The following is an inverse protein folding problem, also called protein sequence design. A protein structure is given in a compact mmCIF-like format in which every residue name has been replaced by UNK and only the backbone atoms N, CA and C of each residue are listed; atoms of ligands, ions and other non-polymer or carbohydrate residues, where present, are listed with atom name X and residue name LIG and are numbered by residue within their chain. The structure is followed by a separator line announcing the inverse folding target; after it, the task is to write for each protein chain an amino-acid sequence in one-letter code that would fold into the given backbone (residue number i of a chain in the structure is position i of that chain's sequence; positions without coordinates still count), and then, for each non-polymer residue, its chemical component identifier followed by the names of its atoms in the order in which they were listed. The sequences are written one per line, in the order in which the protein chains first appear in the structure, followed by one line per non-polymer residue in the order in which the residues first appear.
data_IF_881767800480
#
_entry.id   IF_881767800480
#
_cell.length_a   1.000
_cell.length_b   1.000
_cell.length_c   1.000
_cell.angle_alpha   90.00
_cell.angle_beta   90.00
_cell.angle_gamma   90.00
#
_symmetry.space_group_name_H-M   'P 1'
#
loop_
_entity.id
_entity.type
_entity.pdbx_description
1 polymer ?
#
# COMPACT_ATOMS: atom_id res chain seq x y z
N UNK A 1 15.95 -4.43 15.61
CA UNK A 1 15.78 -3.18 14.50
C UNK A 1 14.23 -3.22 14.26
N UNK A 2 13.08 -1.86 14.68
CA UNK A 2 12.04 -1.82 14.88
C UNK A 2 12.00 -0.92 13.39
N UNK A 3 11.35 -1.61 12.64
CA UNK A 3 10.81 -0.73 11.02
C UNK A 3 10.34 0.94 11.77
N UNK A 4 11.10 2.34 11.17
CA UNK A 4 10.67 2.87 11.51
C UNK A 4 9.30 3.61 10.44
N UNK A 5 8.25 3.85 10.01
CA UNK A 5 7.22 3.88 9.26
C UNK A 5 7.78 6.07 9.35
N UNK A 6 7.36 5.94 8.42
CA UNK A 6 7.46 7.33 7.57
C UNK A 6 6.27 7.44 7.20
N UNK A 7 5.44 8.50 7.60
CA UNK A 7 4.14 9.10 7.04
C UNK A 7 4.49 9.67 5.45
N UNK A 8 4.42 9.00 4.25
CA UNK A 8 4.61 9.18 3.59
C UNK A 8 2.87 10.50 3.06
N UNK A 9 3.32 11.58 2.91
CA UNK A 9 2.20 12.06 2.84
C UNK A 9 1.90 12.24 1.03
N UNK A 10 0.25 11.91 0.63
CA UNK A 10 -0.01 12.45 -0.58
C UNK A 10 -0.26 13.28 -1.08
N UNK A 11 -0.09 14.16 -2.48
CA UNK A 11 -0.67 15.43 -3.15
C UNK A 11 -1.52 15.98 -2.14
N UNK A 12 -2.44 14.94 -2.20
CA UNK A 12 -4.09 15.41 -1.54
C UNK A 12 -4.05 15.32 0.06
N UNK A 13 -2.87 15.45 0.37
CA UNK A 13 -2.56 15.90 2.14
C UNK A 13 -2.94 14.20 3.13
N UNK A 14 -3.60 13.09 2.47
CA UNK A 14 -3.88 12.47 3.44
C UNK A 14 -2.71 11.59 3.68
N UNK A 15 -2.80 10.98 4.97
CA UNK A 15 -1.26 10.34 5.85
C UNK A 15 -1.29 9.09 4.76
N UNK A 16 0.04 8.44 4.57
CA UNK A 16 -0.16 7.00 4.08
C UNK A 16 0.65 6.66 4.90
N UNK A 17 -0.18 5.32 5.52
CA UNK A 17 0.74 4.05 6.55
C UNK A 17 1.25 2.48 5.58
N UNK A 18 2.81 2.85 5.55
CA UNK A 18 3.38 1.70 5.27
C UNK A 18 2.88 0.46 5.87
N UNK A 19 3.30 -0.29 5.23
CA UNK A 19 2.31 -1.92 5.68
C UNK A 19 3.48 -2.38 5.05
N UNK A 20 4.62 -3.24 5.54
CA UNK A 20 5.58 -4.37 5.25
C UNK A 20 4.44 -5.93 5.60
N UNK A 21 4.33 -6.81 4.68
CA UNK A 21 4.16 -8.17 4.89
C UNK A 21 5.05 -9.22 3.77
N UNK A 22 5.07 -10.42 4.53
CA UNK A 22 6.09 -11.32 4.04
C UNK A 22 4.98 -12.02 2.90
N UNK A 23 5.58 -12.45 2.04
CA UNK A 23 4.88 -13.55 0.95
C UNK A 23 6.00 -14.65 0.80
N UNK A 24 5.74 -16.14 0.25
CA UNK A 24 6.53 -17.01 -0.19
C UNK A 24 7.57 -16.15 -1.36
N UNK A 25 7.25 -15.32 -1.75
CA UNK A 25 8.27 -14.68 -3.03
C UNK A 25 9.52 -13.95 -2.41
N UNK A 26 8.93 -13.38 -0.79
CA UNK A 26 9.64 -12.27 -0.05
C UNK A 26 8.67 -11.52 0.68
N UNK A 27 9.32 -10.38 1.05
CA UNK A 27 8.89 -9.05 1.44
C UNK A 27 8.45 -8.60 0.73
N UNK A 28 6.92 -7.73 0.57
CA UNK A 28 6.46 -7.00 -0.14
C UNK A 28 5.85 -5.48 0.98
N UNK A 29 6.03 -4.25 0.32
CA UNK A 29 5.27 -3.21 0.88
C UNK A 29 3.89 -2.35 -0.03
N UNK A 30 3.13 -2.27 1.00
CA UNK A 30 1.76 -1.63 0.41
C UNK A 30 1.80 -0.59 1.04
N UNK A 31 0.98 0.52 0.76
CA UNK A 31 0.38 1.94 1.41
C UNK A 31 -0.57 2.14 1.47
N UNK A 32 -1.47 1.94 2.92
CA UNK A 32 -3.16 2.38 2.98
C UNK A 32 -3.05 3.92 3.42
N UNK A 33 -4.42 4.50 2.80
CA UNK A 33 -4.64 5.60 3.27
C UNK A 33 -5.68 5.31 4.40
N UNK A 34 -5.12 6.47 5.61
CA UNK A 34 -5.70 6.10 6.94
C UNK A 34 -5.71 7.58 7.89
N UNK A 35 -6.02 8.00 8.28
CA UNK A 35 -6.63 8.73 9.54
C UNK A 35 -5.31 9.54 10.55
N UNK A 36 -5.28 8.13 10.89
CA UNK A 36 -4.66 7.78 11.78
C UNK A 36 -3.56 6.22 12.09
N UNK A 37 -3.30 5.97 13.39
CA UNK A 37 -2.21 4.54 13.02
C UNK A 37 -3.39 3.63 13.75
N UNK A 38 -3.86 3.60 14.10
CA UNK A 38 -5.70 2.78 14.87
C UNK A 38 -6.47 3.18 13.93
N UNK A 39 -6.96 3.45 12.94
CA UNK A 39 -7.45 3.30 11.87
C UNK A 39 -6.83 2.89 11.02
N UNK A 40 -5.59 3.06 10.50
CA UNK A 40 -4.73 1.98 9.67
C UNK A 40 -4.98 0.70 9.91
N UNK A 41 -4.96 0.29 11.31
CA UNK A 41 -4.75 -0.83 11.85
C UNK A 41 -6.33 -2.02 11.38
N UNK A 42 -7.54 -0.87 11.82
CA UNK A 42 -8.57 -1.33 11.52
C UNK A 42 -8.70 -1.52 10.16
N UNK A 43 -8.40 -0.73 9.13
CA UNK A 43 -8.23 -0.87 7.85
C UNK A 43 -7.93 -2.44 7.41
N UNK A 44 -6.47 -2.72 8.23
CA UNK A 44 -5.65 -3.45 7.25
C UNK A 44 -6.51 -5.20 8.04
N UNK A 45 -7.05 -5.15 9.09
CA UNK A 45 -7.78 -6.28 9.52
C UNK A 45 -9.15 -6.16 8.93
N UNK A 46 -9.89 -5.37 8.44
CA UNK A 46 -10.63 -5.58 7.47
C UNK A 46 -10.53 -6.11 6.03
N UNK A 47 -9.38 -5.41 5.15
CA UNK A 47 -9.21 -6.02 4.47
C UNK A 47 -8.19 -7.44 4.15
N UNK A 48 -7.52 -7.99 5.57
CA UNK A 48 -7.52 -9.36 5.45
C UNK A 48 -8.94 -10.06 5.27
N UNK A 49 -10.25 -9.96 5.93
CA UNK A 49 -10.98 -10.55 6.36
C UNK A 49 -12.11 -10.13 5.08
N UNK A 50 -12.11 -9.14 4.48
CA UNK A 50 -13.31 -8.88 2.81
C UNK A 50 -12.54 -8.50 1.92
N UNK A 51 -11.65 -8.55 1.71
CA UNK A 51 -11.03 -8.43 0.48
C UNK A 51 -10.94 -9.26 -0.28
N UNK A 52 -11.77 -8.81 -1.26
CA UNK A 52 -12.38 -9.45 -2.76
C UNK A 52 -11.41 -8.64 -4.20
N UNK A 53 -11.14 -8.87 -4.66
CA UNK A 53 -10.30 -8.33 -5.74
C UNK A 53 -11.72 -7.69 -6.88
N UNK A 54 -12.35 -6.43 -6.50
CA UNK A 54 -13.02 -6.08 -6.94
C UNK A 54 -12.45 -5.61 -8.79
N UNK A 55 -11.91 -6.35 -9.65
CA UNK A 55 -11.57 -5.97 -11.22
C UNK A 55 -10.45 -6.57 -11.56
N UNK A 56 -9.93 -5.85 -12.45
CA UNK A 56 -8.62 -6.40 -12.81
C UNK A 56 -7.19 -6.16 -12.65
N UNK A 57 -6.11 -6.55 -12.42
CA UNK A 57 -4.74 -6.28 -11.80
C UNK A 57 -4.22 -5.60 -12.89
N UNK A 58 -4.19 -4.18 -12.96
CA UNK A 58 -3.68 -3.43 -13.79
C UNK A 58 -2.03 -3.53 -13.60
N UNK A 59 -1.20 -4.44 -14.52
CA UNK A 59 -0.12 -4.13 -14.80
C UNK A 59 0.51 -2.86 -15.17
N UNK A 60 1.39 -2.04 -14.58
CA UNK A 60 2.49 -0.80 -14.21
C UNK A 60 2.78 -0.80 -15.83
N UNK A 61 2.32 -0.25 -16.77
CA UNK A 61 2.31 -0.24 -18.05
C UNK A 61 4.10 0.57 -17.88
N UNK A 62 4.91 -0.29 -18.25
CA UNK A 62 6.30 0.64 -17.71
C UNK A 62 6.20 1.59 -19.22
N UNK A 63 5.60 3.46 -19.59
CA UNK A 63 5.62 3.78 -19.74
C UNK A 63 7.04 4.56 -19.81
N UNK A 64 8.36 3.55 -20.51
CA UNK A 64 9.57 4.17 -21.22
C UNK A 64 9.26 5.66 -22.39
N UNK A 65 9.90 6.42 -22.35
CA UNK A 65 9.88 6.95 -23.83
C UNK A 65 10.16 5.99 -24.90
N UNK A 66 9.23 6.46 -25.73
CA UNK A 66 9.28 5.76 -26.85
C UNK A 66 10.34 7.14 -27.75
N UNK A 67 11.58 6.72 -27.91
CA UNK A 67 13.09 7.58 -28.42
C UNK A 67 12.98 6.92 -29.55
N UNK A 68 11.84 7.66 -30.74
CA UNK A 68 12.10 7.50 -32.74
C UNK A 68 13.64 7.97 -33.21
#
# INVERSE_FOLDING_TARGET
MTPVTLPLVSDEGWPLFRIGYMTQDGLFNTYLYAMDMGHAEQLLAELKATAVLEGQMVKAGISGPEIE
#
